data_IF_876380757269
#
_entry.id   IF_876380757269
#
_cell.length_a   1.000
_cell.length_b   1.000
_cell.length_c   1.000
_cell.angle_alpha   90.00
_cell.angle_beta   90.00
_cell.angle_gamma   90.00
#
_symmetry.space_group_name_H-M   'P 1'
#
loop_
_entity.id
_entity.type
_entity.pdbx_description
1 polymer ?
#
# COMPACT_ATOMS: atom_id res chain seq x y z
N UNK A 1 -19.90 -17.23 12.98
CA UNK A 1 -19.20 -16.74 11.75
C UNK A 1 -18.00 -18.13 11.57
N UNK A 2 -17.85 -18.64 10.00
CA UNK A 2 -16.39 -19.19 10.20
C UNK A 2 -15.16 -18.08 9.96
N UNK A 3 -14.45 -18.20 10.71
CA UNK A 3 -13.14 -17.33 11.34
C UNK A 3 -12.91 -16.85 10.01
N UNK A 4 -12.51 -17.34 8.56
CA UNK A 4 -12.35 -16.35 7.10
C UNK A 4 -12.80 -15.71 7.37
N UNK A 5 -14.10 -15.30 7.20
CA UNK A 5 -15.24 -14.06 7.18
C UNK A 5 -15.13 -13.41 8.11
N UNK A 6 -14.47 -13.59 9.64
CA UNK A 6 -13.97 -12.53 10.14
C UNK A 6 -13.01 -11.48 9.97
N UNK A 7 -11.94 -12.43 9.38
CA UNK A 7 -10.54 -11.83 8.93
C UNK A 7 -10.91 -11.06 8.07
N UNK A 8 -11.70 -11.54 6.85
CA UNK A 8 -11.75 -10.99 5.43
C UNK A 8 -12.47 -9.39 5.89
N UNK A 9 -13.77 -9.88 6.88
CA UNK A 9 -14.62 -8.40 7.29
C UNK A 9 -13.62 -7.54 8.21
N UNK A 10 -12.99 -7.93 8.76
CA UNK A 10 -12.05 -7.18 9.48
C UNK A 10 -10.70 -6.54 8.92
N UNK A 11 -10.12 -7.29 7.81
CA UNK A 11 -9.26 -6.68 7.34
C UNK A 11 -10.51 -5.84 6.17
N UNK A 12 -10.96 -5.95 5.18
CA UNK A 12 -11.62 -4.94 4.66
C UNK A 12 -11.71 -3.65 5.29
N UNK A 13 -12.65 -3.81 6.60
CA UNK A 13 -13.05 -2.44 7.07
C UNK A 13 -11.78 -1.42 7.77
N UNK A 14 -10.17 -2.46 8.37
CA UNK A 14 -9.75 -1.41 8.55
C UNK A 14 -8.99 -0.66 7.04
N UNK A 15 -8.67 -1.57 6.33
CA UNK A 15 -8.37 -1.17 4.96
C UNK A 15 -9.28 0.13 4.25
N UNK A 16 -10.34 0.24 4.13
CA UNK A 16 -11.44 1.05 3.97
C UNK A 16 -11.02 2.38 5.51
N UNK A 17 -11.25 2.03 6.54
CA UNK A 17 -10.14 3.64 7.83
C UNK A 17 -9.35 3.90 6.85
N UNK A 18 -8.34 3.38 7.03
CA UNK A 18 -7.00 4.17 6.65
C UNK A 18 -6.73 4.66 5.09
N UNK A 19 -7.93 3.87 4.04
CA UNK A 19 -8.13 4.29 3.00
C UNK A 19 -8.68 5.88 2.78
N UNK A 20 -9.86 6.22 3.83
CA UNK A 20 -10.10 7.68 3.95
C UNK A 20 -9.27 8.61 5.04
N UNK A 21 -8.09 7.64 5.38
CA UNK A 21 -7.51 9.17 5.67
C UNK A 21 -6.15 9.26 5.47
N UNK A 22 -5.50 9.10 4.14
CA UNK A 22 -4.76 9.00 3.57
C UNK A 22 -4.42 10.16 3.09
N UNK A 23 -5.70 11.56 2.63
CA UNK A 23 -5.06 12.54 2.34
C UNK A 23 -5.55 14.27 3.36
N UNK A 24 -4.94 13.33 4.55
CA UNK A 24 -5.56 13.97 5.33
C UNK A 24 -4.26 14.78 6.28
N UNK A 25 -3.26 14.37 5.88
CA UNK A 25 -1.91 14.50 6.12
C UNK A 25 -1.50 14.99 5.15
N UNK A 26 -0.04 16.18 4.78
CA UNK A 26 0.80 16.19 4.19
C UNK A 26 2.04 15.12 4.39
N UNK A 27 2.56 14.89 3.00
CA UNK A 27 3.76 13.89 2.80
C UNK A 27 4.97 14.40 4.28
N UNK A 28 5.33 13.13 4.53
CA UNK A 28 6.63 12.73 5.07
C UNK A 28 7.98 13.32 4.18
N UNK A 29 8.73 13.18 4.73
CA UNK A 29 10.14 13.56 4.01
C UNK A 29 10.43 12.43 3.02
N UNK A 30 10.57 10.84 3.82
CA UNK A 30 10.77 9.82 2.41
C UNK A 30 9.83 9.48 2.31
N UNK A 31 8.19 10.26 1.85
CA UNK A 31 7.15 9.58 1.28
C UNK A 31 7.71 10.97 -0.61
N UNK A 32 8.13 11.70 0.27
CA UNK A 32 8.08 13.00 -0.54
C UNK A 32 9.32 12.79 -1.64
N UNK A 33 10.09 12.22 -0.91
CA UNK A 33 11.75 11.46 -1.57
C UNK A 33 11.14 10.52 -2.34
N UNK A 34 10.25 9.37 -2.47
CA UNK A 34 9.89 8.26 -2.70
C UNK A 34 9.21 8.70 -4.05
N UNK A 35 8.27 9.43 -3.92
CA UNK A 35 7.19 9.87 -5.42
C UNK A 35 8.33 10.96 -5.50
N UNK A 36 9.64 11.58 -5.87
CA UNK A 36 10.32 12.33 -6.41
C UNK A 36 11.32 10.99 -7.49
N UNK A 37 11.00 9.96 -6.77
CA UNK A 37 11.59 8.40 -7.76
C UNK A 37 11.24 7.90 -8.77
N UNK A 38 9.49 8.15 -8.37
CA UNK A 38 8.57 7.94 -8.99
C UNK A 38 8.12 8.61 -10.22
N UNK A 39 8.80 10.06 -10.47
CA UNK A 39 8.90 11.14 -11.39
C UNK A 39 9.82 10.81 -12.55
N UNK A 40 10.90 9.90 -12.01
CA UNK A 40 11.88 9.67 -12.83
C UNK A 40 12.11 7.73 -12.62
N UNK A 41 11.62 7.51 -13.23
CA UNK A 41 11.58 6.00 -12.92
C UNK A 41 12.97 5.13 -13.42
N UNK A 42 13.26 4.76 -12.58
CA UNK A 42 14.67 3.56 -12.98
C UNK A 42 14.74 2.33 -12.15
N UNK A 43 15.75 1.77 -12.88
CA UNK A 43 15.73 0.36 -12.47
C UNK A 43 16.36 0.16 -10.96
N UNK A 44 16.82 0.97 -10.39
CA UNK A 44 17.62 0.94 -8.96
C UNK A 44 17.70 2.53 -8.94
N UNK A 45 17.21 2.85 -7.37
CA UNK A 45 17.86 3.99 -6.75
C UNK A 45 18.75 3.81 -5.63
N UNK A 46 19.45 5.23 -5.03
CA UNK A 46 20.42 4.34 -4.24
C UNK A 46 20.56 3.57 -3.17
N UNK A 47 19.33 3.88 -2.64
CA UNK A 47 19.23 3.06 -1.51
C UNK A 47 17.80 2.01 -1.90
N UNK A 48 17.57 1.55 -2.74
CA UNK A 48 16.44 1.05 -2.64
C UNK A 48 16.09 0.18 -4.10
N UNK A 49 15.57 -0.50 -4.65
CA UNK A 49 15.01 -1.38 -5.96
C UNK A 49 14.05 -0.50 -6.36
N UNK A 50 13.83 -0.83 -7.55
CA UNK A 50 12.20 -0.06 -8.49
C UNK A 50 11.13 -0.09 -7.64
N UNK A 51 10.58 -0.99 -6.98
CA UNK A 51 8.98 -1.42 -6.74
C UNK A 51 8.09 -0.09 -6.13
N UNK A 52 8.84 0.53 -4.89
CA UNK A 52 8.31 1.44 -4.66
C UNK A 52 8.09 3.04 -5.71
N UNK A 53 9.14 3.10 -6.53
CA UNK A 53 8.79 4.66 -7.53
C UNK A 53 7.22 3.80 -8.70
N UNK A 54 7.65 2.80 -9.12
CA UNK A 54 6.94 2.02 -9.83
C UNK A 54 5.19 2.03 -9.53
N UNK A 55 5.13 1.72 -7.74
CA UNK A 55 4.03 1.34 -7.62
C UNK A 55 3.46 3.01 -7.65
N UNK A 56 4.01 4.23 -6.96
CA UNK A 56 3.78 5.48 -6.68
C UNK A 56 3.53 6.27 -8.28
N UNK A 57 4.30 5.75 -9.08
CA UNK A 57 3.78 6.10 -10.68
C UNK A 57 2.57 5.49 -10.83
N UNK A 58 2.02 4.13 -10.17
CA UNK A 58 0.60 3.66 -11.19
C UNK A 58 -0.04 4.15 -10.17
N UNK A 59 0.01 4.85 -8.82
CA UNK A 59 -1.42 5.03 -8.55
C UNK A 59 -1.58 6.58 -8.52
N UNK A 60 -0.15 7.70 -8.78
CA UNK A 60 -0.48 9.05 -9.18
C UNK A 60 -0.78 8.97 -10.52
N UNK A 61 -1.27 8.07 -11.58
CA UNK A 61 -1.40 8.33 -13.40
C UNK A 61 -2.90 7.96 -12.86
N UNK A 62 -3.31 7.46 -11.67
CA UNK A 62 -4.98 7.22 -11.95
C UNK A 62 -5.59 8.42 -11.31
N UNK A 63 -4.70 8.47 -9.72
CA UNK A 63 -5.05 9.62 -8.71
C UNK A 63 -4.59 11.11 -8.70
N UNK A 64 -4.05 11.27 -9.47
CA UNK A 64 -2.97 12.23 -9.69
C UNK A 64 -2.02 12.71 -8.47
N UNK A 65 -0.92 13.81 -8.85
CA UNK A 65 -0.25 14.11 -8.23
C UNK A 65 -0.39 14.83 -6.52
N UNK A 66 -1.15 14.01 -5.87
CA UNK A 66 -1.63 14.11 -4.31
C UNK A 66 -1.08 13.68 -3.38
N UNK A 67 -1.41 13.83 -2.08
CA UNK A 67 -1.22 12.96 -0.67
C UNK A 67 -1.89 11.29 -0.97
N UNK A 68 -2.77 11.04 -1.69
CA UNK A 68 -3.57 10.14 -1.21
C UNK A 68 -3.19 9.21 -2.67
N UNK A 69 -2.82 9.72 -3.91
CA UNK A 69 -2.34 9.16 -4.86
C UNK A 69 -0.92 8.34 -4.77
N UNK A 70 -0.12 9.05 -3.77
CA UNK A 70 1.29 8.48 -3.61
C UNK A 70 1.27 7.36 -2.51
N UNK A 71 0.43 7.87 -2.03
CA UNK A 71 -0.32 6.61 -0.47
C UNK A 71 -0.94 5.54 -0.44
N UNK A 72 -1.98 5.85 -2.07
CA UNK A 72 -2.79 4.92 -2.11
C UNK A 72 -2.52 3.08 -2.40
N UNK A 73 -1.88 2.38 -2.85
CA UNK A 73 -1.25 1.15 -3.11
C UNK A 73 -0.68 0.56 -1.24
N UNK A 74 -0.31 1.45 -0.47
CA UNK A 74 0.63 1.40 0.74
C UNK A 74 -0.41 0.63 1.78
N UNK A 75 -2.01 1.02 1.82
CA UNK A 75 -2.57 -0.25 2.74
C UNK A 75 -3.62 -1.52 1.65
N UNK A 76 -3.58 -1.13 0.45
CA UNK A 76 -3.95 -2.50 -0.18
C UNK A 76 -2.79 -3.49 -0.45
N UNK A 77 -1.82 -3.31 0.10
CA UNK A 77 -0.77 -3.95 -0.11
C UNK A 77 -0.33 -4.56 1.11
N UNK A 78 -0.27 -4.27 1.90
CA UNK A 78 -0.45 -4.21 3.58
C UNK A 78 -1.83 -4.93 3.51
N UNK A 79 -3.32 -5.16 3.33
CA UNK A 79 -4.00 -6.16 3.37
C UNK A 79 -4.01 -7.43 2.33
N UNK A 80 -3.47 -7.52 1.56
CA UNK A 80 -2.82 -8.21 0.25
C UNK A 80 -2.33 -9.00 1.20
N UNK A 81 -0.69 -8.85 2.32
CA UNK A 81 -0.02 -9.15 2.83
C UNK A 81 -0.65 -9.46 4.09
N UNK A 82 -1.32 -9.45 4.42
CA UNK A 82 -2.48 -9.76 5.68
C UNK A 82 -3.12 -11.35 5.21
N UNK A 83 -3.85 -11.18 4.46
CA UNK A 83 -4.26 -12.35 3.61
C UNK A 83 -3.36 -13.17 3.40
N UNK A 84 -2.51 -12.96 2.99
CA UNK A 84 -1.38 -14.23 2.49
C UNK A 84 -0.88 -14.71 3.27
N UNK A 85 -0.29 -14.14 4.66
CA UNK A 85 -0.12 -14.39 5.74
C UNK A 85 -0.84 -15.16 6.28
N UNK A 86 -1.98 -14.87 6.94
CA UNK A 86 -3.45 -15.71 7.12
C UNK A 86 -3.83 -16.94 6.77
N UNK A 87 -3.64 -17.15 5.18
CA UNK A 87 -3.98 -18.20 4.53
C UNK A 87 -2.54 -18.88 4.34
N UNK A 88 -1.72 -18.38 4.70
CA UNK A 88 -0.05 -19.06 4.87
C UNK A 88 0.14 -19.95 6.08
N UNK A 89 -0.68 -19.43 6.97
CA UNK A 89 -0.52 -19.75 8.59
C UNK A 89 -1.54 -21.01 8.63
N UNK A 90 -2.79 -20.75 7.84
CA UNK A 90 -3.60 -21.85 7.83
C UNK A 90 -3.63 -23.23 7.41
N UNK A 91 -2.41 -22.96 6.43
CA UNK A 91 -1.90 -24.08 5.45
C UNK A 91 -1.16 -24.86 6.04
N UNK A 92 -0.40 -24.23 7.06
CA UNK A 92 0.90 -24.57 8.05
C UNK A 92 0.07 -25.41 8.95
N UNK A 93 -0.30 -24.45 10.13
CA UNK A 93 -1.09 -24.88 11.01
C UNK A 93 -2.71 -25.67 11.03
N UNK A 94 -3.10 -25.03 10.20
CA UNK A 94 -5.04 -24.81 10.37
C UNK A 94 -4.81 -26.52 10.18
#
# INVERSE_FOLDING_TARGET
MSTTRAVWFFIIALTAIRLSMLATTDLEFDEAHYWMWSERLAPAYFSKGPGIAFVIRASTSIFGANEFGVRFFSPILAAGTSLLLFYFARRLFG
#
